data_IF_544177273731
#
_entry.id   IF_544177273731
#
_cell.length_a   1.000
_cell.length_b   1.000
_cell.length_c   1.000
_cell.angle_alpha   90.00
_cell.angle_beta   90.00
_cell.angle_gamma   90.00
#
_symmetry.space_group_name_H-M   'P 1'
#
loop_
_entity.id
_entity.type
_entity.pdbx_description
1 polymer ?
#
# COMPACT_ATOMS: atom_id res chain seq x y z
N UNK A 1 11.61 -8.77 -3.66
CA UNK A 1 12.23 -9.09 -1.84
C UNK A 1 13.09 -8.63 -1.06
N UNK A 2 13.13 -8.48 -0.08
CA UNK A 2 14.15 -7.50 1.33
C UNK A 2 15.33 -9.35 0.92
N UNK A 3 16.10 -8.74 0.54
CA UNK A 3 17.70 -9.11 0.59
C UNK A 3 18.49 -8.40 1.84
N UNK A 4 18.90 -9.26 2.92
CA UNK A 4 20.22 -8.61 3.93
C UNK A 4 21.43 -8.48 3.57
N UNK A 5 21.69 -8.04 2.36
CA UNK A 5 23.14 -7.82 1.90
C UNK A 5 24.49 -8.84 2.05
N UNK A 6 23.74 -9.95 2.39
CA UNK A 6 24.71 -11.04 2.53
C UNK A 6 24.76 -12.12 1.42
N UNK A 7 25.69 -11.69 0.87
CA UNK A 7 26.09 -12.98 -0.38
C UNK A 7 26.65 -14.30 0.19
N UNK A 8 25.49 -15.44 1.17
CA UNK A 8 26.29 -16.53 1.37
C UNK A 8 26.34 -17.44 0.05
N UNK A 9 27.98 -17.17 0.15
CA UNK A 9 29.11 -18.43 -0.92
C UNK A 9 28.34 -20.01 -0.83
N UNK A 10 27.96 -20.30 -1.52
CA UNK A 10 28.07 -22.19 -1.19
C UNK A 10 26.43 -22.22 -0.77
N UNK A 11 25.40 -21.76 -1.02
CA UNK A 11 24.38 -22.16 -0.89
C UNK A 11 23.68 -23.53 -1.28
N UNK A 12 23.83 -24.83 -1.05
CA UNK A 12 23.13 -26.06 -1.41
C UNK A 12 22.08 -26.12 -2.18
N UNK A 13 21.61 -25.86 -3.48
CA UNK A 13 20.37 -26.62 -3.83
C UNK A 13 20.12 -27.54 -3.45
N UNK A 14 18.28 -27.69 -3.35
CA UNK A 14 17.50 -29.18 -2.85
C UNK A 14 17.87 -30.31 -3.47
N UNK A 15 19.09 -30.52 -4.59
CA UNK A 15 19.61 -31.30 -5.48
C UNK A 15 20.43 -31.97 -4.37
N UNK A 16 21.53 -30.85 -3.83
CA UNK A 16 22.40 -30.89 -3.45
C UNK A 16 22.90 -32.08 -1.94
N UNK A 17 21.01 -31.88 -1.36
CA UNK A 17 20.87 -32.85 -0.33
C UNK A 17 21.22 -34.58 -0.69
N UNK A 18 22.53 -34.40 -0.49
CA UNK A 18 23.35 -35.69 -0.57
C UNK A 18 22.44 -36.93 0.26
N UNK A 19 23.25 -38.23 -0.20
CA UNK A 19 22.38 -39.54 0.41
C UNK A 19 22.21 -39.51 1.91
N UNK A 20 22.74 -38.62 2.68
CA UNK A 20 23.04 -38.30 4.45
C UNK A 20 22.07 -37.29 4.56
N UNK A 21 20.98 -36.91 3.35
CA UNK A 21 20.06 -35.61 4.05
C UNK A 21 18.85 -36.94 4.92
N UNK A 22 18.48 -36.48 5.88
CA UNK A 22 17.24 -37.11 6.76
C UNK A 22 16.22 -35.91 6.57
N UNK A 23 14.71 -36.57 6.09
CA UNK A 23 14.17 -35.72 5.83
C UNK A 23 13.67 -34.33 5.57
N UNK A 24 14.77 -34.10 4.46
CA UNK A 24 14.84 -32.90 3.80
C UNK A 24 15.85 -31.63 4.41
N UNK A 25 16.43 -32.35 5.56
CA UNK A 25 17.43 -31.16 6.38
C UNK A 25 18.42 -31.43 5.83
N UNK A 26 19.02 -30.45 5.81
CA UNK A 26 20.69 -30.18 4.98
C UNK A 26 21.92 -30.79 6.36
N UNK A 27 22.83 -31.64 5.64
CA UNK A 27 23.65 -32.03 6.75
C UNK A 27 24.73 -30.92 6.47
N UNK A 28 24.80 -29.98 7.91
CA UNK A 28 26.25 -28.24 8.38
C UNK A 28 27.29 -29.77 8.44
N UNK A 29 28.28 -29.68 8.05
CA UNK A 29 29.72 -30.02 9.18
C UNK A 29 29.95 -28.88 9.87
N UNK A 30 31.14 -28.95 10.77
CA UNK A 30 31.41 -27.79 11.83
C UNK A 30 31.50 -26.64 11.51
N UNK A 31 32.58 -26.68 10.69
CA UNK A 31 33.02 -25.33 10.34
C UNK A 31 31.94 -24.79 9.16
N UNK A 32 31.13 -24.96 8.18
CA UNK A 32 30.46 -24.20 7.99
C UNK A 32 29.64 -23.67 9.10
N UNK A 33 28.83 -24.20 10.02
CA UNK A 33 28.06 -23.70 11.43
C UNK A 33 29.10 -22.90 12.17
N UNK A 34 30.25 -22.96 12.00
CA UNK A 34 30.92 -21.87 13.13
C UNK A 34 30.64 -20.92 12.35
N UNK A 35 31.26 -21.00 10.68
CA UNK A 35 31.38 -19.69 9.45
C UNK A 35 29.88 -19.04 9.92
N UNK A 36 28.39 -19.80 10.18
CA UNK A 36 27.64 -19.15 9.96
C UNK A 36 27.23 -18.39 11.43
N UNK A 37 27.64 -19.29 12.65
CA UNK A 37 27.84 -18.91 13.91
C UNK A 37 28.35 -17.43 14.35
N UNK A 38 29.85 -17.44 13.51
CA UNK A 38 30.59 -15.87 13.66
C UNK A 38 29.63 -15.08 12.57
N UNK A 39 29.00 -15.30 11.44
CA UNK A 39 28.29 -13.94 11.58
C UNK A 39 27.25 -13.56 11.95
N UNK A 40 25.91 -14.52 12.51
CA UNK A 40 25.08 -13.93 13.35
C UNK A 40 25.81 -13.26 14.38
N UNK A 41 27.18 -13.87 15.24
CA UNK A 41 27.29 -13.04 16.63
C UNK A 41 28.14 -11.88 16.09
N UNK A 42 28.65 -11.49 15.13
CA UNK A 42 29.35 -10.44 14.52
C UNK A 42 28.38 -9.25 14.54
N UNK A 43 26.82 -9.60 13.63
CA UNK A 43 25.75 -9.24 13.73
C UNK A 43 24.66 -8.71 14.45
N UNK A 44 25.19 -9.31 15.75
CA UNK A 44 24.26 -9.17 16.92
C UNK A 44 25.08 -7.77 18.02
N UNK A 45 26.47 -8.55 17.70
CA UNK A 45 27.45 -7.40 18.11
C UNK A 45 27.20 -5.71 17.59
N UNK A 46 27.36 -5.57 16.47
CA UNK A 46 26.84 -4.44 15.61
C UNK A 46 25.67 -4.33 15.71
N UNK A 47 24.32 -4.65 15.98
CA UNK A 47 23.43 -4.44 16.10
C UNK A 47 23.05 -3.75 17.92
N UNK A 48 23.53 -4.22 18.91
CA UNK A 48 23.94 -4.02 20.01
C UNK A 48 24.76 -2.22 20.30
N UNK A 49 25.80 -2.47 19.30
CA UNK A 49 26.55 -0.78 19.38
C UNK A 49 25.82 0.26 18.97
N UNK A 50 24.90 -0.42 17.13
CA UNK A 50 24.51 0.78 16.83
C UNK A 50 22.76 1.07 18.11
N UNK A 51 22.42 -0.13 18.85
CA UNK A 51 21.63 0.28 19.73
C UNK A 51 21.84 1.60 20.91
N UNK A 52 23.12 1.21 21.65
CA UNK A 52 23.87 1.76 22.51
C UNK A 52 25.23 2.63 22.58
N UNK A 53 25.39 2.93 21.25
CA UNK A 53 26.39 3.36 21.25
C UNK A 53 26.23 5.03 21.69
N UNK A 54 26.81 5.55 22.51
CA UNK A 54 26.94 7.39 23.24
C UNK A 54 27.81 7.63 21.81
N UNK A 55 26.95 9.05 21.87
CA UNK A 55 27.48 9.98 20.74
C UNK A 55 28.49 10.72 21.80
N UNK A 56 29.80 10.15 22.00
CA UNK A 56 31.15 10.69 22.47
C UNK A 56 31.38 11.11 23.49
N UNK A 57 31.88 9.94 24.52
CA UNK A 57 32.32 10.16 25.31
C UNK A 57 33.04 8.55 26.51
N UNK A 58 33.45 8.75 27.41
CA UNK A 58 35.14 7.99 27.44
C UNK A 58 34.99 6.63 27.62
N UNK A 59 36.21 6.06 27.85
CA UNK A 59 36.77 5.02 27.53
C UNK A 59 35.89 3.19 29.11
N UNK A 60 35.52 3.79 29.89
CA UNK A 60 34.60 3.24 30.71
C UNK A 60 33.11 2.63 29.98
N UNK A 61 32.26 3.86 29.49
CA UNK A 61 31.28 3.85 28.89
C UNK A 61 31.50 2.10 27.77
N UNK A 62 32.50 2.46 26.88
CA UNK A 62 33.36 1.91 26.10
C UNK A 62 32.81 0.10 26.29
N UNK A 63 33.45 0.17 27.63
CA UNK A 63 34.21 -1.25 28.68
C UNK A 63 32.78 -2.30 28.85
N UNK A 64 31.74 -1.06 29.13
CA UNK A 64 30.36 -1.53 29.43
C UNK A 64 29.41 -1.80 28.11
N UNK A 65 30.07 -1.10 27.25
CA UNK A 65 28.97 -1.69 25.99
C UNK A 65 29.59 -2.74 24.85
N UNK A 66 31.04 -2.85 25.29
CA UNK A 66 31.97 -4.29 24.35
C UNK A 66 31.19 -5.36 25.30
N UNK A 67 31.12 -5.35 26.68
CA UNK A 67 30.87 -6.29 27.44
C UNK A 67 29.35 -6.88 27.22
N UNK A 68 28.20 -5.80 26.71
CA UNK A 68 27.08 -5.99 26.62
C UNK A 68 27.22 -6.66 24.67
N UNK A 69 27.94 -6.58 24.26
CA UNK A 69 28.00 -6.64 23.09
C UNK A 69 28.00 -8.54 23.10
N UNK A 70 29.63 -8.90 23.68
CA UNK A 70 29.76 -9.90 23.73
C UNK A 70 28.78 -10.94 24.84
N UNK A 71 28.09 -10.14 25.88
CA UNK A 71 27.29 -11.16 26.51
C UNK A 71 25.68 -11.53 25.74
N UNK A 72 25.08 -10.71 24.94
CA UNK A 72 23.74 -10.73 23.99
C UNK A 72 24.00 -11.31 23.23
N UNK A 73 25.46 -11.37 22.31
CA UNK A 73 25.67 -12.03 21.16
C UNK A 73 25.80 -13.65 21.59
N UNK A 74 27.32 -14.13 22.69
CA UNK A 74 27.21 -15.55 23.33
C UNK A 74 25.65 -15.60 23.80
N UNK A 75 24.82 -15.43 24.20
CA UNK A 75 23.61 -15.64 24.98
C UNK A 75 22.71 -16.68 24.16
N UNK A 76 22.78 -15.69 23.07
CA UNK A 76 21.78 -15.59 21.73
C UNK A 76 22.43 -16.99 21.12
N UNK A 77 23.74 -16.79 20.93
CA UNK A 77 24.50 -17.83 19.80
C UNK A 77 24.80 -19.34 20.58
N UNK A 78 24.48 -19.15 21.54
CA UNK A 78 24.76 -20.39 22.55
C UNK A 78 23.10 -20.92 23.05
N UNK A 79 22.16 -20.40 23.28
CA UNK A 79 21.14 -20.98 22.63
C UNK A 79 20.61 -21.51 21.66
N UNK A 80 20.65 -20.79 20.55
CA UNK A 80 20.76 -20.96 19.03
C UNK A 80 21.57 -22.53 18.55
N UNK A 81 22.43 -22.26 18.86
CA UNK A 81 23.75 -23.50 18.67
C UNK A 81 23.83 -24.62 19.43
N UNK A 82 23.30 -24.63 20.96
CA UNK A 82 23.20 -26.00 21.83
C UNK A 82 22.21 -25.85 22.99
N UNK A 83 20.96 -25.08 22.59
CA UNK A 83 19.92 -25.04 23.49
C UNK A 83 20.07 -24.64 24.86
N UNK A 84 21.53 -23.97 25.07
CA UNK A 84 21.80 -23.06 26.62
C UNK A 84 21.55 -21.71 26.85
N UNK A 85 20.39 -21.44 27.55
CA UNK A 85 20.17 -20.83 27.28
C UNK A 85 20.30 -20.15 28.74
N UNK A 86 20.81 -20.59 29.62
CA UNK A 86 21.14 -19.96 31.38
C UNK A 86 21.80 -18.81 31.31
N UNK A 87 22.03 -18.39 32.15
CA UNK A 87 22.46 -17.08 32.92
C UNK A 87 24.00 -17.30 32.14
N UNK A 88 25.02 -18.19 32.93
CA UNK A 88 26.52 -18.64 32.34
C UNK A 88 26.31 -18.72 30.90
N UNK A 89 25.17 -18.58 30.13
CA UNK A 89 25.63 -18.77 28.84
C UNK A 89 26.56 -17.58 27.83
N UNK A 90 26.25 -16.22 28.42
CA UNK A 90 26.80 -15.26 27.98
C UNK A 90 28.01 -14.75 28.08
N UNK A 91 28.98 -15.52 29.46
CA UNK A 91 30.25 -15.61 29.18
C UNK A 91 31.16 -16.68 28.73
N UNK A 92 30.34 -17.45 27.83
CA UNK A 92 30.74 -18.67 27.39
C UNK A 92 31.00 -18.84 25.81
N UNK A 93 32.04 -19.02 25.33
CA UNK A 93 32.67 -19.28 24.12
C UNK A 93 32.31 -20.47 23.52
N UNK A 94 31.44 -21.20 23.74
CA UNK A 94 30.88 -22.64 23.79
C UNK A 94 30.22 -22.35 21.81
N UNK A 95 29.62 -21.86 21.63
CA UNK A 95 29.17 -20.89 20.09
C UNK A 95 30.55 -21.45 18.97
N UNK A 96 31.81 -21.66 19.66
CA UNK A 96 32.71 -21.95 18.62
C UNK A 96 33.11 -23.24 18.72
N UNK A 97 32.56 -24.16 19.64
CA UNK A 97 32.74 -25.53 19.18
C UNK A 97 31.71 -26.35 18.44
N UNK A 98 31.40 -25.82 17.23
CA UNK A 98 30.49 -26.72 16.77
C UNK A 98 30.36 -28.47 15.99
N UNK A 99 29.21 -28.78 16.52
CA UNK A 99 29.44 -30.26 16.04
C UNK A 99 28.39 -30.42 14.48
N UNK A 100 28.60 -31.49 13.98
CA UNK A 100 27.86 -31.66 12.85
C UNK A 100 26.72 -31.70 13.03
N UNK A 101 25.53 -31.20 12.36
CA UNK A 101 24.04 -31.10 12.64
C UNK A 101 22.79 -31.09 11.37
N UNK A 102 22.11 -31.26 11.44
CA UNK A 102 21.16 -31.53 10.69
C UNK A 102 19.99 -29.84 10.32
N UNK A 103 20.14 -29.49 9.92
CA UNK A 103 19.53 -27.94 9.78
C UNK A 103 18.85 -27.45 8.51
N UNK A 104 17.45 -26.62 8.68
CA UNK A 104 16.75 -26.27 7.59
C UNK A 104 17.63 -25.77 6.87
N UNK A 105 17.18 -25.65 5.36
CA UNK A 105 17.86 -24.39 4.49
C UNK A 105 17.13 -22.96 4.86
N UNK A 106 18.00 -22.20 4.95
CA UNK A 106 16.43 -20.33 5.10
C UNK A 106 15.64 -20.60 4.02
N UNK A 107 16.04 -21.34 2.38
CA UNK A 107 14.82 -21.31 1.71
C UNK A 107 13.39 -21.85 1.85
N UNK A 108 13.85 -23.06 2.95
CA UNK A 108 12.77 -24.30 3.10
C UNK A 108 12.26 -23.85 4.28
N UNK A 109 12.37 -22.61 5.30
CA UNK A 109 11.91 -22.59 6.20
C UNK A 109 10.81 -21.79 6.11
N UNK A 110 10.14 -21.82 4.62
CA UNK A 110 8.92 -20.86 4.27
C UNK A 110 8.22 -21.87 3.66
N UNK A 111 8.27 -23.52 3.98
CA UNK A 111 7.83 -24.35 3.78
C UNK A 111 7.25 -25.11 4.94
N UNK A 112 7.16 -24.52 5.96
CA UNK A 112 6.73 -24.93 7.33
C UNK A 112 5.99 -23.88 7.54
N UNK A 113 4.76 -24.73 7.70
CA UNK A 113 3.06 -23.96 8.37
C UNK A 113 3.78 -23.38 9.86
N UNK A 114 3.74 -22.43 10.06
CA UNK A 114 3.96 -21.86 10.84
C UNK A 114 2.15 -21.27 11.64
N UNK A 115 1.47 -22.30 12.18
CA UNK A 115 -0.23 -22.48 12.44
C UNK A 115 -0.11 -20.86 13.38
N UNK A 116 0.33 -19.28 12.95
CA UNK A 116 0.17 -18.44 14.04
C UNK A 116 1.17 -17.87 14.89
N UNK A 117 2.49 -16.90 14.34
CA UNK A 117 3.15 -16.70 15.72
C UNK A 117 2.47 -16.48 16.99
N UNK A 118 3.26 -17.76 17.69
CA UNK A 118 2.65 -17.38 19.29
C UNK A 118 2.84 -17.99 20.24
N UNK A 119 1.88 -19.54 19.77
CA UNK A 119 1.93 -20.69 21.01
C UNK A 119 2.85 -21.71 19.74
N UNK A 120 3.15 -22.93 20.71
CA UNK A 120 3.87 -24.01 21.35
C UNK A 120 3.53 -25.02 19.68
N UNK A 121 2.76 -24.67 19.00
CA UNK A 121 2.16 -25.43 17.82
C UNK A 121 3.35 -26.57 17.45
N UNK A 122 3.57 -28.33 17.04
CA UNK A 122 4.36 -28.34 16.56
C UNK A 122 4.52 -27.80 15.08
N UNK A 123 5.49 -27.21 14.27
CA UNK A 123 6.53 -27.46 13.23
C UNK A 123 5.72 -28.52 12.50
N UNK A 124 4.59 -28.26 11.25
CA UNK A 124 4.70 -29.24 10.72
C UNK A 124 5.26 -29.21 8.71
N UNK A 125 5.96 -29.72 8.67
CA UNK A 125 6.36 -29.83 7.12
C UNK A 125 5.17 -29.63 6.35
N UNK A 126 4.99 -28.53 5.44
CA UNK A 126 3.61 -28.78 4.11
C UNK A 126 3.48 -30.22 3.63
N UNK A 127 2.92 -30.41 3.13
CA UNK A 127 3.12 -31.63 2.16
C UNK A 127 3.17 -31.49 1.03
N UNK A 128 4.45 -32.48 0.57
CA UNK A 128 5.01 -32.08 -1.30
C UNK A 128 3.97 -31.39 -2.18
N UNK A 129 3.60 -30.22 -3.42
CA UNK A 129 2.81 -29.58 -3.99
C UNK A 129 3.91 -29.25 -5.12
N UNK A 130 2.79 -29.54 -6.13
CA UNK A 130 3.12 -28.63 -7.32
C UNK A 130 3.51 -27.37 -7.03
N UNK A 131 3.98 -26.42 -7.75
CA UNK A 131 4.08 -24.90 -7.71
C UNK A 131 4.84 -24.09 -9.03
N UNK A 132 4.55 -23.36 -9.37
CA UNK A 132 4.67 -22.23 -10.51
C UNK A 132 5.76 -21.82 -9.45
N UNK A 133 7.24 -21.89 -9.65
CA UNK A 133 8.03 -20.70 -9.04
C UNK A 133 8.70 -20.62 -10.59
N UNK A 134 9.05 -19.13 -10.48
CA UNK A 134 9.93 -18.12 -11.48
C UNK A 134 11.15 -18.08 -11.06
N UNK A 135 11.93 -18.94 -11.77
CA UNK A 135 13.45 -19.04 -11.75
C UNK A 135 14.27 -17.89 -12.62
N UNK A 136 14.47 -16.99 -11.79
CA UNK A 136 15.34 -15.67 -12.22
C UNK A 136 16.79 -15.86 -12.53
N UNK A 137 17.78 -15.93 -13.64
CA UNK A 137 18.96 -16.49 -14.13
C UNK A 137 19.57 -14.99 -13.82
N UNK A 138 20.81 -14.85 -13.64
CA UNK A 138 21.70 -14.29 -13.93
C UNK A 138 22.22 -14.10 -15.77
N UNK A 139 21.94 -13.40 -16.50
CA UNK A 139 22.25 -13.07 -17.70
C UNK A 139 23.12 -11.84 -18.12
N UNK A 140 24.47 -11.98 -18.54
CA UNK A 140 25.64 -11.99 -18.61
C UNK A 140 24.78 -10.49 -19.41
N UNK A 141 25.04 -9.18 -19.61
CA UNK A 141 24.43 -7.96 -20.51
C UNK A 141 26.05 -7.65 -20.98
N UNK A 142 25.90 -7.78 -22.28
CA UNK A 142 26.80 -7.52 -22.91
C UNK A 142 26.89 -6.32 -23.59
N UNK A 143 25.30 -5.21 -23.38
CA UNK A 143 25.38 -4.20 -23.89
C UNK A 143 24.10 -3.48 -23.83
N UNK A 144 24.54 -1.77 -23.08
CA UNK A 144 23.26 -1.24 -22.70
C UNK A 144 23.45 -0.14 -23.77
N UNK A 145 21.95 0.29 -23.58
CA UNK A 145 21.88 1.81 -24.07
C UNK A 145 21.31 2.98 -22.83
N UNK A 146 20.63 3.76 -23.40
CA UNK A 146 19.60 4.30 -22.50
C UNK A 146 18.17 4.60 -23.22
N UNK A 147 17.43 5.15 -22.15
CA UNK A 147 16.06 5.76 -22.33
C UNK A 147 15.68 7.19 -22.03
N UNK A 148 15.60 8.14 -22.51
CA UNK A 148 15.24 9.54 -22.45
C UNK A 148 13.71 10.08 -22.89
N UNK A 149 12.78 10.90 -22.44
CA UNK A 149 11.05 11.19 -22.70
C UNK A 149 10.96 12.55 -21.81
N UNK A 150 9.54 12.53 -22.29
CA UNK A 150 8.80 13.40 -21.84
C UNK A 150 7.75 12.67 -21.21
N UNK A 151 7.08 12.89 -20.32
CA UNK A 151 5.49 12.57 -19.89
C UNK A 151 4.69 13.60 -19.86
N UNK A 152 3.54 13.18 -20.29
CA UNK A 152 2.68 14.24 -20.55
C UNK A 152 1.08 13.94 -19.68
N UNK A 153 -0.03 14.73 -19.52
CA UNK A 153 -0.88 14.32 -19.05
C UNK A 153 -1.54 15.45 -19.39
N UNK A 154 -2.87 15.84 -20.38
CA UNK A 154 -3.66 16.49 -20.76
C UNK A 154 -3.39 17.35 -21.76
N UNK A 155 -1.75 17.31 -22.86
CA UNK A 155 -0.83 18.47 -22.95
C UNK A 155 0.11 18.99 -22.26
N UNK A 156 0.06 18.57 -20.61
CA UNK A 156 0.52 19.87 -19.80
C UNK A 156 1.76 18.59 -19.37
N UNK A 157 3.42 19.18 -19.35
CA UNK A 157 4.34 18.33 -18.60
C UNK A 157 4.34 17.68 -17.13
N UNK A 158 4.61 16.68 -16.96
CA UNK A 158 3.94 16.20 -15.24
C UNK A 158 5.62 15.75 -15.01
N UNK A 159 5.81 16.53 -13.76
CA UNK A 159 6.82 16.42 -12.76
C UNK A 159 6.43 15.61 -11.49
N UNK A 160 7.09 14.74 -10.99
CA UNK A 160 7.37 13.59 -10.27
C UNK A 160 6.51 12.79 -10.56
N UNK A 161 6.29 12.47 -11.86
CA UNK A 161 5.89 10.85 -11.90
C UNK A 161 6.71 10.17 -12.07
N UNK A 162 6.42 8.68 -11.64
CA UNK A 162 7.48 7.51 -11.53
C UNK A 162 7.36 7.29 -12.92
N UNK A 163 8.98 6.55 -13.43
CA UNK A 163 8.42 6.11 -14.82
C UNK A 163 9.79 4.48 -14.17
N UNK A 164 9.02 3.56 -14.53
CA UNK A 164 9.65 2.20 -14.70
C UNK A 164 10.15 1.38 -15.51
N UNK A 165 11.24 0.60 -15.66
CA UNK A 165 11.30 -0.20 -16.87
C UNK A 165 11.26 -1.82 -16.04
N UNK A 166 12.16 -2.06 -14.92
CA UNK A 166 11.98 -3.31 -14.36
C UNK A 166 12.34 -3.13 -12.89
N UNK A 167 12.00 -3.49 -11.95
CA UNK A 167 12.12 -3.89 -10.52
C UNK A 167 13.82 -3.05 -10.26
N UNK A 168 13.68 -2.23 -9.38
CA UNK A 168 15.38 -0.86 -8.89
C UNK A 168 15.66 -0.48 -10.50
N UNK A 169 15.05 0.26 -11.99
CA UNK A 169 15.55 0.61 -12.70
C UNK A 169 14.01 1.22 -13.22
N UNK A 170 13.83 2.46 -12.31
CA UNK A 170 12.92 3.60 -12.33
C UNK A 170 13.77 4.91 -12.21
N UNK A 171 12.99 6.26 -12.21
CA UNK A 171 13.50 7.60 -12.16
C UNK A 171 12.04 8.85 -12.21
N UNK A 172 11.97 9.32 -11.00
CA UNK A 172 10.88 10.12 -11.13
C UNK A 172 11.56 11.51 -12.48
N UNK A 173 10.09 12.20 -12.74
CA UNK A 173 10.16 13.18 -13.69
C UNK A 173 11.07 14.17 -13.31
N UNK A 174 11.49 14.93 -14.00
CA UNK A 174 11.65 16.64 -13.34
C UNK A 174 10.22 17.58 -13.53
N UNK A 175 10.39 18.88 -13.41
CA UNK A 175 8.93 19.74 -13.15
C UNK A 175 9.01 19.83 -14.77
N UNK A 176 9.54 20.13 -15.61
CA UNK A 176 9.68 19.96 -17.39
C UNK A 176 9.05 18.85 -18.00
N UNK A 177 8.57 17.56 -16.95
CA UNK A 177 7.92 16.45 -17.24
C UNK A 177 8.84 15.45 -17.99
N UNK A 178 10.30 15.72 -18.06
CA UNK A 178 11.30 15.24 -18.76
C UNK A 178 12.43 14.00 -17.52
N UNK A 179 12.87 13.18 -18.15
CA UNK A 179 13.46 12.38 -17.51
C UNK A 179 14.65 11.39 -18.10
N UNK A 180 15.39 10.33 -17.77
CA UNK A 180 16.47 9.89 -18.54
C UNK A 180 17.05 9.08 -17.49
N UNK A 181 16.82 7.53 -18.06
CA UNK A 181 17.29 6.27 -17.68
C UNK A 181 18.80 5.46 -18.37
N UNK A 182 19.89 5.66 -17.81
CA UNK A 182 21.29 5.15 -18.59
C UNK A 182 21.16 4.02 -18.07
N UNK A 183 22.40 3.05 -18.43
CA UNK A 183 22.95 2.00 -17.76
C UNK A 183 21.61 0.52 -18.33
N UNK A 184 21.03 1.19 -19.34
CA UNK A 184 19.74 -0.25 -19.66
C UNK A 184 20.25 -1.00 -20.00
N UNK A 185 20.23 -2.79 -19.98
CA UNK A 185 20.44 -3.57 -21.27
C UNK A 185 19.52 -3.73 -22.60
N UNK A 186 20.66 -3.27 -23.30
CA UNK A 186 19.79 -3.59 -24.55
C UNK A 186 18.73 -4.61 -24.62
N UNK A 187 17.71 -4.26 -25.18
CA UNK A 187 16.31 -4.97 -25.10
C UNK A 187 14.68 -4.52 -25.41
N UNK A 188 13.75 -5.28 -24.90
CA UNK A 188 12.36 -4.74 -25.11
C UNK A 188 12.25 -4.73 -24.10
N UNK A 189 11.49 -3.85 -23.56
CA UNK A 189 10.77 -3.63 -22.15
C UNK A 189 9.35 -2.65 -22.09
N UNK A 190 8.67 -2.55 -21.41
CA UNK A 190 7.33 -1.56 -21.27
C UNK A 190 8.05 -0.72 -19.76
N UNK A 191 7.76 0.36 -20.48
CA UNK A 191 7.89 1.56 -19.66
C UNK A 191 6.54 2.37 -18.90
N UNK A 192 6.23 1.13 -17.35
CA UNK A 192 5.27 1.81 -16.70
C UNK A 192 5.41 3.00 -15.73
N UNK A 193 4.78 4.11 -16.25
CA UNK A 193 4.63 5.16 -15.64
C UNK A 193 3.18 5.92 -15.20
N UNK A 194 3.96 6.47 -13.97
CA UNK A 194 2.35 6.61 -13.24
C UNK A 194 2.71 7.80 -12.07
N UNK A 195 1.30 8.36 -11.70
CA UNK A 195 1.77 9.60 -10.48
C UNK A 195 -0.04 9.73 -9.84
N UNK A 196 0.06 9.99 -8.86
CA UNK A 196 -0.58 10.33 -7.69
C UNK A 196 -1.40 11.95 -7.70
N UNK A 197 -1.91 12.15 -8.54
CA UNK A 197 -2.42 13.73 -8.40
C UNK A 197 -2.58 14.00 -7.26
N UNK A 198 -2.88 15.41 -7.05
CA UNK A 198 -3.44 15.99 -5.83
C UNK A 198 -4.63 16.11 -5.22
N UNK A 199 -5.86 15.72 -6.33
CA UNK A 199 -7.16 15.47 -6.12
C UNK A 199 -6.77 13.44 -6.09
N UNK A 200 -5.95 12.98 -5.45
CA UNK A 200 -5.86 11.85 -4.95
C UNK A 200 -6.18 10.69 -5.85
N UNK A 201 -6.49 11.44 -7.75
CA UNK A 201 -6.71 10.48 -8.89
C UNK A 201 -5.18 9.62 -9.68
N UNK A 202 -5.03 8.65 -9.66
CA UNK A 202 -3.90 7.80 -9.73
C UNK A 202 -3.71 8.13 -11.34
N UNK A 203 -2.93 8.81 -12.51
CA UNK A 203 -2.91 8.70 -13.96
C UNK A 203 -1.90 7.80 -14.12
N UNK A 204 -1.66 6.76 -15.55
CA UNK A 204 -0.81 5.98 -15.88
C UNK A 204 -0.58 5.61 -17.22
N UNK A 205 0.45 5.35 -17.36
CA UNK A 205 0.58 4.45 -19.01
C UNK A 205 1.45 3.36 -18.79
N UNK A 206 1.27 2.40 -20.20
CA UNK A 206 2.13 1.14 -20.14
C UNK A 206 2.81 1.47 -21.96
N UNK A 207 4.13 1.91 -22.18
CA UNK A 207 4.53 2.43 -23.30
C UNK A 207 5.88 1.03 -23.49
N UNK A 208 5.74 0.07 -24.58
CA UNK A 208 6.62 -0.50 -25.04
C UNK A 208 7.54 0.39 -25.50
N UNK A 209 9.03 -0.11 -25.47
CA UNK A 209 10.03 0.48 -25.35
C UNK A 209 11.19 -0.62 -26.10
N UNK A 210 12.15 -0.26 -26.86
CA UNK A 210 13.48 -1.16 -27.50
C UNK A 210 14.33 -0.22 -27.20
N UNK A 211 15.42 -0.82 -26.42
CA UNK A 211 16.52 0.00 -26.04
C UNK A 211 17.84 -0.80 -26.94
N UNK A 212 18.39 0.39 -27.69
CA UNK A 212 19.16 -0.12 -28.42
C UNK A 212 20.73 0.16 -27.58
N UNK A 213 21.45 -0.92 -28.39
CA UNK A 213 23.27 -0.46 -27.72
C UNK A 213 23.80 0.90 -27.99
N UNK A 214 24.47 1.51 -27.11
CA UNK A 214 25.12 2.57 -27.27
C UNK A 214 23.88 3.89 -27.51
N UNK A 215 22.81 3.59 -27.63
CA UNK A 215 21.97 4.77 -28.05
C UNK A 215 21.06 5.45 -27.05
N UNK A 216 20.81 6.44 -27.03
CA UNK A 216 19.10 6.80 -26.25
C UNK A 216 18.24 6.96 -27.07
N UNK A 217 17.29 5.99 -26.85
CA UNK A 217 15.72 5.61 -26.95
C UNK A 217 15.21 6.83 -26.24
N UNK A 218 14.45 7.47 -27.51
CA UNK A 218 13.63 8.84 -27.23
C UNK A 218 11.70 8.08 -27.57
N UNK A 219 11.25 8.04 -25.94
CA UNK A 219 10.15 7.72 -25.73
C UNK A 219 8.99 9.00 -25.08
N UNK A 220 7.71 9.70 -25.87
CA UNK A 220 6.40 10.45 -25.48
C UNK A 220 5.90 9.60 -24.58
N UNK A 221 5.57 9.51 -22.87
CA UNK A 221 4.91 8.74 -22.86
C UNK A 221 3.07 9.77 -22.08
N UNK A 222 2.35 9.53 -22.66
CA UNK A 222 1.07 10.28 -22.34
C UNK A 222 0.31 9.73 -21.18
N UNK A 223 -0.03 10.13 -20.29
CA UNK A 223 -0.54 9.12 -18.87
C UNK A 223 -1.75 9.68 -19.09
N UNK A 224 -3.05 8.85 -18.80
CA UNK A 224 -4.07 8.50 -19.02
C UNK A 224 -4.95 8.30 -16.95
N UNK A 225 -6.19 8.54 -17.28
CA UNK A 225 -6.80 8.64 -16.13
C UNK A 225 -6.70 6.43 -15.79
N UNK A 226 -6.31 6.15 -14.99
CA UNK A 226 -6.31 4.92 -14.64
C UNK A 226 -7.49 3.81 -14.75
N UNK A 227 -7.90 3.12 -15.63
CA UNK A 227 -8.78 2.35 -16.18
C UNK A 227 -9.82 2.41 -15.78
N UNK A 228 -11.17 1.95 -16.02
CA UNK A 228 -12.85 1.75 -15.99
C UNK A 228 -13.42 2.18 -14.70
N UNK A 229 -12.26 1.59 -13.19
CA UNK A 229 -12.25 1.30 -11.88
C UNK A 229 -12.89 3.27 -11.54
N UNK A 230 -12.45 4.54 -11.58
CA UNK A 230 -12.60 5.75 -11.48
C UNK A 230 -14.46 6.11 -11.81
N UNK A 231 -14.74 6.44 -11.33
CA UNK A 231 -16.57 6.97 -11.39
C UNK A 231 -16.34 8.28 -10.96
N UNK A 232 -17.27 9.01 -12.05
CA UNK A 232 -18.04 9.89 -11.40
C UNK A 232 -19.66 10.29 -10.93
N UNK A 233 -19.48 10.19 -9.93
CA UNK A 233 -20.97 10.25 -9.57
C UNK A 233 -21.61 11.73 -9.52
N UNK A 234 -22.57 11.58 -10.57
CA UNK A 234 -23.64 12.63 -10.87
C UNK A 234 -24.88 13.13 -10.25
N UNK A 235 -24.85 13.79 -9.43
CA UNK A 235 -26.07 14.38 -8.51
C UNK A 235 -26.37 15.71 -9.47
N UNK A 236 -28.12 15.49 -9.52
CA UNK A 236 -29.03 16.07 -10.15
C UNK A 236 -30.26 16.24 -9.55
N UNK A 237 -30.73 17.34 -9.08
CA UNK A 237 -32.22 17.40 -8.60
C UNK A 237 -32.30 18.72 -8.08
N UNK A 238 -33.48 18.86 -6.83
CA UNK A 238 -33.65 19.94 -5.97
C UNK A 238 -33.63 19.33 -4.67
N UNK A 239 -33.84 19.97 -3.42
CA UNK A 239 -34.20 20.26 -2.02
C UNK A 239 -35.25 21.14 -1.68
N UNK A 240 -36.16 20.80 -0.73
CA UNK A 240 -37.50 22.19 -0.97
C UNK A 240 -37.26 21.69 0.41
N UNK A 241 -37.82 23.19 1.34
CA UNK A 241 -37.77 22.89 2.39
C UNK A 241 -39.24 24.04 3.03
N UNK A 242 -40.09 23.38 3.70
CA UNK A 242 -41.16 23.79 3.87
C UNK A 242 -40.85 24.11 5.67
N UNK A 243 -41.22 25.19 5.67
CA UNK A 243 -41.32 25.77 7.41
C UNK A 243 -43.02 25.91 7.88
N UNK A 244 -43.41 25.14 8.96
CA UNK A 244 -45.06 24.69 9.28
C UNK A 244 -45.08 25.55 10.47
N UNK A 245 -45.97 26.92 10.48
CA UNK A 245 -45.95 27.86 11.49
C UNK A 245 -47.66 27.68 11.70
N UNK A 246 -47.62 28.02 13.13
CA UNK A 246 -49.04 27.53 13.30
C UNK A 246 -49.73 29.00 13.33
N UNK A 247 -50.65 28.83 12.60
CA UNK A 247 -51.40 29.99 12.19
C UNK A 247 -51.16 30.49 11.24
N UNK A 248 -50.35 30.36 10.32
CA UNK A 248 -49.60 31.19 9.26
C UNK A 248 -51.00 30.80 8.15
N UNK A 249 -51.46 31.77 7.29
CA UNK A 249 -52.16 31.62 5.87
C UNK A 249 -51.58 30.79 4.95
N UNK A 250 -50.13 30.55 4.87
CA UNK A 250 -49.11 29.90 3.91
C UNK A 250 -48.51 29.10 4.56
N UNK A 251 -47.76 28.14 4.47
CA UNK A 251 -46.48 27.56 4.94
C UNK A 251 -45.11 27.96 4.32
N UNK A 252 -44.32 28.91 4.33
CA UNK A 252 -43.26 29.34 4.04
C UNK A 252 -42.87 28.43 3.21
N UNK A 253 -42.19 28.17 2.04
CA UNK A 253 -41.33 27.62 1.18
C UNK A 253 -40.38 27.77 0.03
N UNK A 254 -38.93 27.15 0.33
CA UNK A 254 -38.04 27.30 -0.65
C UNK A 254 -37.72 26.04 -0.98
N UNK A 255 -37.05 26.51 -2.28
CA UNK A 255 -36.66 25.06 -3.29
C UNK A 255 -35.07 25.73 -3.81
N UNK A 256 -34.63 24.94 -3.86
CA UNK A 256 -32.99 25.19 -4.31
C UNK A 256 -32.71 23.98 -4.73
N UNK A 257 -32.15 24.67 -6.84
CA UNK A 257 -31.15 23.31 -7.76
C UNK A 257 -30.18 22.27 -6.92
N UNK A 258 -29.90 21.13 -6.88
CA UNK A 258 -28.89 20.30 -6.73
C UNK A 258 -27.93 20.07 -7.65
N UNK A 259 -26.64 20.57 -8.15
CA UNK A 259 -26.22 19.70 -8.95
C UNK A 259 -24.73 19.45 -8.20
N UNK A 260 -24.01 18.55 -8.51
CA UNK A 260 -22.49 18.10 -8.03
C UNK A 260 -22.09 16.80 -8.49
N UNK A 261 -20.79 16.76 -8.72
CA UNK A 261 -20.15 15.70 -9.04
C UNK A 261 -18.95 15.01 -8.44
N UNK A 262 -19.41 14.12 -7.92
CA UNK A 262 -18.33 12.96 -6.76
C UNK A 262 -17.26 12.35 -7.59
N UNK A 263 -15.91 12.61 -7.31
CA UNK A 263 -14.90 11.58 -8.56
C UNK A 263 -14.88 10.47 -7.45
N UNK A 264 -14.70 9.49 -7.35
CA UNK A 264 -14.47 8.42 -6.66
C UNK A 264 -13.59 6.73 -7.31
N UNK A 265 -12.79 6.49 -6.97
CA UNK A 265 -12.23 5.51 -6.76
C UNK A 265 -10.88 4.79 -5.65
N UNK A 266 -10.29 3.61 -6.49
CA UNK A 266 -9.21 2.94 -5.24
C UNK A 266 -8.22 3.60 -4.45
N UNK A 267 -8.54 5.19 -4.75
CA UNK A 267 -7.31 6.25 -3.93
C UNK A 267 -8.12 7.32 -3.54
N UNK A 268 -9.24 7.34 -3.52
CA UNK A 268 -10.27 8.33 -3.38
C UNK A 268 -11.80 7.77 -3.48
N UNK A 269 -11.80 6.91 -2.00
CA UNK A 269 -12.78 5.76 -2.58
C UNK A 269 -13.97 6.74 -1.56
N UNK A 270 -13.92 7.78 -0.66
CA UNK A 270 -15.32 8.44 -0.26
C UNK A 270 -15.05 9.94 -0.56
N UNK A 271 -16.38 10.38 -0.80
CA UNK A 271 -16.36 11.68 -0.92
C UNK A 271 -17.83 12.52 -0.63
N UNK A 272 -17.71 13.98 0.36
CA UNK A 272 -19.07 14.27 0.32
C UNK A 272 -19.82 15.85 -0.25
N UNK A 273 -21.23 16.21 -0.84
CA UNK A 273 -21.19 17.10 -1.18
C UNK A 273 -22.54 17.48 0.12
N UNK A 274 -22.54 18.44 0.38
CA UNK A 274 -24.03 19.03 1.12
C UNK A 274 -24.71 20.20 0.55
N UNK A 275 -25.51 20.29 0.08
CA UNK A 275 -27.02 21.70 -0.50
C UNK A 275 -27.75 21.62 0.80
N UNK A 276 -28.27 23.25 0.49
CA UNK A 276 -28.99 23.79 1.92
C UNK A 276 -30.09 24.48 1.06
N UNK A 277 -31.35 24.52 1.46
CA UNK A 277 -32.65 25.18 1.16
C UNK A 277 -33.13 25.64 2.69
N UNK A 278 -32.72 27.30 2.76
CA UNK A 278 -33.22 27.74 4.00
C UNK A 278 -34.97 28.56 3.82
N UNK A 279 -36.01 28.21 4.19
CA UNK A 279 -37.07 28.56 3.94
C UNK A 279 -37.28 30.39 4.30
N UNK A 280 -36.95 30.31 4.98
CA UNK A 280 -37.07 32.25 5.74
C UNK A 280 -36.28 32.04 6.78
N UNK A 281 -36.28 33.18 8.32
CA UNK A 281 -35.48 33.35 9.28
C UNK A 281 -35.28 32.45 10.36
N UNK A 282 -36.05 30.88 10.43
CA UNK A 282 -35.87 29.94 11.70
C UNK A 282 -36.09 28.28 10.61
N UNK A 283 -35.85 28.14 9.59
CA UNK A 283 -36.09 26.85 8.90
C UNK A 283 -35.00 26.46 7.62
N UNK A 284 -34.03 25.40 8.11
CA UNK A 284 -33.01 25.06 7.35
C UNK A 284 -33.06 24.09 7.21
N UNK A 285 -33.20 23.52 5.61
CA UNK A 285 -33.07 22.37 4.98
C UNK A 285 -31.86 21.42 4.30
N UNK A 286 -31.40 20.52 5.09
CA UNK A 286 -30.26 20.35 4.08
C UNK A 286 -30.19 19.03 3.65
N UNK A 287 -29.79 18.66 2.56
CA UNK A 287 -29.37 17.47 1.95
C UNK A 287 -28.52 17.09 1.74
N UNK A 288 -27.34 16.13 2.75
CA UNK A 288 -26.01 15.19 2.26
C UNK A 288 -26.40 14.46 1.68
N UNK A 289 -25.05 14.21 0.67
CA UNK A 289 -24.62 13.16 0.08
C UNK A 289 -23.40 12.74 0.40
N UNK A 290 -23.61 11.32 0.88
CA UNK A 290 -22.03 10.44 1.59
C UNK A 290 -21.93 9.60 0.17
N UNK A 291 -21.19 9.31 -0.58
CA UNK A 291 -20.73 8.43 -1.47
C UNK A 291 -18.93 7.57 -1.06
N UNK A 292 -19.64 6.23 -1.70
CA UNK A 292 -18.37 4.99 -1.23
C UNK A 292 -18.26 4.11 -2.17
N UNK A 293 -16.95 4.37 -2.61
CA UNK A 293 -16.57 3.42 -3.97
C UNK A 293 -16.59 2.25 -3.39
N UNK A 294 -17.10 1.37 -4.16
CA UNK A 294 -16.56 -0.40 -4.38
C UNK A 294 -16.26 -1.11 -5.27
N UNK A 295 -15.49 -2.33 -4.85
CA UNK A 295 -14.75 -3.00 -5.93
C UNK A 295 -15.41 -3.16 -7.25
N UNK A 296 -16.70 -3.75 -6.74
CA UNK A 296 -17.39 -3.77 -7.93
C UNK A 296 -17.82 -3.04 -9.07
N UNK A 297 -17.36 -1.54 -9.06
CA UNK A 297 -17.41 -0.56 -9.47
C UNK A 297 -19.01 -0.10 -8.87
N UNK A 298 -19.75 -0.43 -8.24
CA UNK A 298 -20.61 0.22 -7.75
C UNK A 298 -20.45 1.32 -6.96
N UNK A 299 -21.20 2.48 -6.74
CA UNK A 299 -20.96 3.34 -5.68
C UNK A 299 -22.12 3.54 -4.77
N UNK A 300 -21.77 3.27 -3.20
CA UNK A 300 -23.29 3.23 -2.50
C UNK A 300 -22.89 4.60 -1.98
N UNK A 301 -24.62 5.33 -2.04
CA UNK A 301 -24.57 6.62 -1.71
C UNK A 301 -25.65 6.36 -0.68
N UNK A 302 -24.75 7.33 1.22
CA UNK A 302 -25.88 7.51 1.90
C UNK A 302 -26.66 9.28 1.65
N UNK A 303 -27.27 9.13 1.66
CA UNK A 303 -28.30 10.10 1.57
C UNK A 303 -28.77 10.69 2.67
N UNK A 304 -28.71 11.84 3.36
CA UNK A 304 -29.28 12.49 4.80
C UNK A 304 -29.89 13.54 4.71
N UNK A 305 -31.38 13.29 4.87
CA UNK A 305 -32.12 14.71 4.92
C UNK A 305 -31.94 15.48 6.64
N UNK A 306 -31.40 16.51 6.73
CA UNK A 306 -32.15 17.73 8.01
C UNK A 306 -32.67 18.45 8.09
N UNK A 307 -33.57 18.33 9.03
CA UNK A 307 -34.83 19.33 8.88
C UNK A 307 -33.92 20.00 9.96
N UNK A 308 -33.83 21.72 10.62
CA UNK A 308 -32.79 22.37 11.37
C UNK A 308 -34.22 23.44 12.04
N UNK A 309 -34.36 23.53 13.45
CA UNK A 309 -35.12 24.52 14.16
C UNK A 309 -34.31 25.57 14.07
N UNK A 310 -33.99 26.88 13.08
CA UNK A 310 -33.50 27.27 12.86
C UNK A 310 -32.27 27.52 11.48
N UNK A 311 -31.72 28.18 10.82
CA UNK A 311 -30.83 28.29 10.14
C UNK A 311 -29.48 28.30 9.91
N UNK A 312 -29.19 27.51 11.36
CA UNK A 312 -27.64 27.11 11.01
C UNK A 312 -27.18 25.32 11.09
N UNK A 313 -26.85 25.45 10.50
CA UNK A 313 -26.61 23.77 10.55
C UNK A 313 -26.00 23.13 12.32
N UNK A 314 -25.76 23.91 12.92
CA UNK A 314 -25.41 23.87 14.57
C UNK A 314 -26.50 23.75 14.89
N UNK A 315 -27.74 24.17 14.63
CA UNK A 315 -29.21 23.60 15.39
C UNK A 315 -29.86 22.43 15.48
N UNK A 316 -30.67 22.52 16.43
CA UNK A 316 -31.32 21.54 16.74
C UNK A 316 -32.03 20.93 15.09
N UNK A 317 -31.75 19.12 15.06
CA UNK A 317 -32.49 18.88 13.94
C UNK A 317 -32.93 17.69 14.14
N UNK A 318 -34.02 17.37 13.23
CA UNK A 318 -34.51 15.74 13.09
C UNK A 318 -34.02 15.57 11.72
N UNK A 319 -33.74 14.18 11.23
CA UNK A 319 -32.85 13.87 10.63
C UNK A 319 -33.63 11.89 9.92
N UNK A 320 -33.67 12.24 8.69
CA UNK A 320 -33.89 10.74 8.20
C UNK A 320 -32.98 10.27 7.02
N UNK A 321 -31.98 9.23 7.22
CA UNK A 321 -31.19 8.62 6.37
C UNK A 321 -31.18 7.83 5.44
N UNK A 322 -30.71 7.65 4.39
CA UNK A 322 -31.50 6.24 3.84
C UNK A 322 -29.69 5.79 2.52
N UNK A 323 -29.30 4.79 2.42
CA UNK A 323 -28.42 3.71 1.24
C UNK A 323 -28.74 3.59 0.30
N UNK A 324 -28.38 3.91 -0.97
CA UNK A 324 -28.38 3.18 -2.21
C UNK A 324 -27.25 2.96 -2.80
N UNK A 325 -27.54 2.07 -3.70
CA UNK A 325 -26.55 1.65 -4.47
C UNK A 325 -26.44 2.08 -6.35
N UNK A 326 -25.68 2.80 -6.95
CA UNK A 326 -25.98 2.67 -7.82
C UNK A 326 -25.12 2.05 -8.52
N UNK A 327 -24.94 0.92 -9.67
CA UNK A 327 -24.19 0.11 -10.13
C UNK A 327 -23.68 0.93 -11.09
N UNK A 328 -22.33 0.31 -11.40
CA UNK A 328 -21.41 1.22 -12.90
C UNK A 328 -22.36 1.15 -14.12
N UNK A 329 -22.51 2.41 -14.87
CA UNK A 329 -22.85 3.23 -15.98
C UNK A 329 -24.44 3.09 -15.76
N UNK A 330 -25.29 2.65 -14.31
CA UNK A 330 -26.26 3.22 -14.50
C UNK A 330 -27.03 4.63 -13.52
N UNK A 331 -27.94 4.83 -13.82
CA UNK A 331 -28.71 5.96 -12.70
C UNK A 331 -30.05 5.91 -11.79
N UNK A 332 -30.12 5.79 -11.05
CA UNK A 332 -31.05 5.97 -10.02
C UNK A 332 -31.86 7.36 -9.60
N UNK A 333 -33.16 7.55 -9.68
CA UNK A 333 -33.85 8.83 -9.33
C UNK A 333 -34.85 8.31 -8.10
N UNK A 334 -34.74 9.12 -7.22
CA UNK A 334 -35.23 8.61 -6.09
C UNK A 334 -36.14 10.50 -5.79
N UNK A 335 -36.90 9.93 -4.46
CA UNK A 335 -36.97 11.13 -3.44
C UNK A 335 -36.89 10.33 -2.48
N UNK A 336 -37.01 11.71 -0.79
CA UNK A 336 -36.76 11.33 0.24
C UNK A 336 -37.29 12.87 0.94
N UNK A 337 -38.10 12.47 2.37
CA UNK A 337 -39.02 13.81 3.00
C UNK A 337 -37.94 13.02 4.16
N UNK A 338 -38.37 14.49 5.42
CA UNK A 338 -37.66 14.24 6.82
C UNK A 338 -38.52 15.34 7.47
N UNK A 339 -39.06 14.94 8.31
CA UNK A 339 -40.36 15.55 9.03
C UNK A 339 -40.38 15.88 10.94
N UNK A 340 -40.86 16.79 11.41
CA UNK A 340 -40.88 17.13 12.89
C UNK A 340 -41.63 18.02 13.25
N UNK A 341 -42.66 18.71 12.31
CA UNK A 341 -43.70 19.49 11.95
C UNK A 341 -43.01 20.14 10.36
N UNK A 342 -42.03 20.86 10.75
CA UNK A 342 -41.08 21.57 9.57
C UNK A 342 -40.40 20.11 8.27
N UNK A 343 -40.49 20.55 7.42
CA UNK A 343 -40.35 19.86 6.46
C UNK A 343 -38.98 19.93 5.42
N UNK A 344 -38.32 19.13 4.59
CA UNK A 344 -37.46 18.72 3.76
C UNK A 344 -37.64 17.25 3.01
N UNK A 345 -38.02 18.33 1.88
CA UNK A 345 -38.19 17.36 0.62
C UNK A 345 -36.77 17.22 -0.60
N UNK A 346 -36.29 16.40 -0.73
CA UNK A 346 -35.33 15.99 -1.68
C UNK A 346 -36.07 14.93 -3.10
N UNK A 347 -35.93 15.31 -4.70
CA UNK A 347 -35.73 14.83 -5.51
C UNK A 347 -34.46 15.06 -5.78
N UNK A 348 -33.60 13.93 -6.38
CA UNK A 348 -32.66 13.35 -7.04
C UNK A 348 -32.97 12.41 -7.96
N UNK A 349 -31.77 12.62 -8.46
CA UNK A 349 -31.12 11.88 -9.82
C UNK A 349 -30.27 11.58 -9.38
N UNK A 350 -29.44 10.46 -9.12
CA UNK A 350 -27.72 9.12 -9.14
C UNK A 350 -27.14 9.06 -10.33
N UNK A 351 -26.12 9.28 -11.27
CA UNK A 351 -25.50 8.87 -12.03
C UNK A 351 -24.14 8.23 -11.99
N UNK A 352 -24.01 7.37 -11.97
CA UNK A 352 -22.52 6.35 -11.89
C UNK A 352 -22.01 6.31 -13.28
N UNK A 353 -21.19 7.37 -13.60
CA UNK A 353 -20.51 7.45 -15.02
C UNK A 353 -18.81 7.23 -14.81
N UNK A 354 -18.42 6.34 -15.87
CA UNK A 354 -17.11 6.34 -15.69
C UNK A 354 -16.49 8.02 -15.87
N UNK A 355 -15.75 8.09 -14.73
CA UNK A 355 -14.62 9.62 -14.65
C UNK A 355 -14.33 9.43 -16.03
N UNK A 356 -14.38 11.30 -16.51
CA UNK A 356 -14.09 11.35 -17.94
C UNK A 356 -12.58 11.59 -17.92
N UNK A 357 -12.20 11.46 -19.04
CA UNK A 357 -10.57 11.11 -19.42
C UNK A 357 -10.21 12.57 -19.63
#
# INVERSE_FOLDING_TARGET
MRQSGAVVENQKDPKDAGANSKEGLYLYNAAERLAAGTELFNALEQLVDDTVAPKGEGAEIASAIADMEDDVANQVCNAFSSDWCETESKDSDQRKQQQVAYAISPENLLRWDAPLYGYFEPLVYATPRYEQVTICRWKKVATQGSLAGKVMFNGAPVGGAWVELYDGKGVATKPDGSFSLEKIPAGNYIADTGKTREDGMYIQAKVPVHINAGKTTQVNVVLQLASDLYRALEIDGWVQTTDHECNAAVDPTKTSNIHGVMLLGPYKTHDALPFQAIADEDVLGDAIFEADWQLDKSVKVKVTLRVHDGTQTTDSYYEYAHVYTVAAGKSLSKWMYAHDGDKVFARFTLKNKLAPM
#
